data_IF_658414089874
#
_entry.id   IF_658414089874
#
_cell.length_a   1.000
_cell.length_b   1.000
_cell.length_c   1.000
_cell.angle_alpha   90.00
_cell.angle_beta   90.00
_cell.angle_gamma   90.00
#
_symmetry.space_group_name_H-M   'P 1'
#
loop_
_entity.id
_entity.type
_entity.pdbx_description
1 polymer ?
#
# COMPACT_ATOMS: atom_id res chain seq x y z
N UNK A 1 -7.23 -8.48 -11.12
CA UNK A 1 -8.32 -7.60 -12.36
C UNK A 1 -8.11 -5.67 -11.42
N UNK A 2 -8.33 -4.53 -12.51
CA UNK A 2 -8.81 -3.56 -11.88
C UNK A 2 -10.19 -3.27 -11.38
N UNK A 3 -10.32 -2.64 -10.31
CA UNK A 3 -11.81 -2.25 -9.58
C UNK A 3 -11.45 -0.69 -9.32
N UNK A 4 -12.52 -0.39 -9.38
CA UNK A 4 -12.68 1.39 -9.33
C UNK A 4 -12.28 1.87 -7.83
N UNK A 5 -12.07 0.58 -6.71
CA UNK A 5 -11.99 1.09 -5.74
C UNK A 5 -10.56 1.08 -5.51
N UNK A 6 -9.71 -0.25 -5.85
CA UNK A 6 -8.20 -0.58 -5.93
C UNK A 6 -7.61 1.07 -6.83
N UNK A 7 -8.23 1.65 -7.79
CA UNK A 7 -7.76 2.50 -8.48
C UNK A 7 -7.59 4.16 -7.57
N UNK A 8 -8.86 4.07 -6.74
CA UNK A 8 -9.04 5.26 -5.74
C UNK A 8 -8.18 5.21 -5.09
N UNK A 9 -7.76 4.27 -4.33
CA UNK A 9 -7.15 3.77 -3.38
C UNK A 9 -5.59 3.70 -3.89
N UNK A 10 -4.79 3.41 -4.84
CA UNK A 10 -3.31 4.19 -5.46
C UNK A 10 -3.34 5.46 -5.83
N UNK A 11 -4.72 6.05 -6.44
CA UNK A 11 -4.21 7.51 -5.92
C UNK A 11 -4.30 8.49 -4.71
N UNK A 12 -4.79 7.89 -3.61
CA UNK A 12 -4.96 7.99 -2.70
C UNK A 12 -3.37 8.48 -2.35
N UNK A 13 -3.00 6.90 -2.30
CA UNK A 13 -1.52 6.37 -1.81
C UNK A 13 -0.77 7.96 -2.16
N UNK A 14 -0.51 7.85 -3.67
CA UNK A 14 0.38 8.72 -4.43
C UNK A 14 -0.19 10.68 -4.22
N UNK A 15 -1.58 10.96 -3.86
CA UNK A 15 -2.02 12.12 -3.35
C UNK A 15 -1.02 12.61 -1.52
N UNK A 16 -1.27 11.58 -1.25
CA UNK A 16 -0.03 11.34 0.12
C UNK A 16 1.53 11.28 -0.02
N UNK A 17 2.04 11.72 -0.95
CA UNK A 17 3.29 11.04 -1.46
C UNK A 17 4.21 10.40 -1.03
N UNK A 18 2.99 8.56 -1.54
CA UNK A 18 3.26 7.60 -1.51
C UNK A 18 3.67 7.01 -2.92
N UNK A 19 5.16 6.92 -2.64
CA UNK A 19 5.47 6.42 -4.39
C UNK A 19 4.63 4.55 -4.24
N UNK A 20 4.18 4.86 -5.48
CA UNK A 20 3.81 3.19 -6.17
C UNK A 20 4.56 2.33 -6.78
N UNK A 21 5.50 1.19 -6.41
CA UNK A 21 6.52 0.56 -7.05
C UNK A 21 4.71 -0.97 -7.62
N UNK A 22 4.50 -0.86 -8.37
CA UNK A 22 3.42 -1.72 -8.86
C UNK A 22 4.21 -2.88 -9.69
N UNK A 23 4.08 -4.60 -9.29
CA UNK A 23 4.64 -5.09 -10.07
C UNK A 23 3.34 -6.15 -10.80
N UNK A 24 3.42 -6.30 -11.99
CA UNK A 24 2.38 -6.43 -12.84
C UNK A 24 2.51 -8.70 -12.56
N UNK A 25 1.44 -9.35 -12.52
CA UNK A 25 0.87 -10.41 -12.20
C UNK A 25 1.88 -11.68 -13.24
N UNK A 26 2.68 -12.46 -13.48
CA UNK A 26 3.07 -13.08 -14.21
C UNK A 26 1.95 -14.01 -14.86
N UNK A 27 1.39 -14.54 -15.63
CA UNK A 27 0.46 -15.01 -16.14
C UNK A 27 1.09 -16.22 -17.21
N UNK A 28 2.51 -15.99 -17.64
CA UNK A 28 2.84 -17.46 -18.20
C UNK A 28 3.47 -18.32 -17.82
N UNK A 29 3.24 -18.74 -16.37
CA UNK A 29 3.40 -20.11 -15.16
C UNK A 29 2.37 -20.99 -15.86
N UNK A 30 2.67 -22.13 -16.50
CA UNK A 30 1.55 -23.16 -16.66
C UNK A 30 0.59 -23.79 -15.15
N UNK A 31 1.55 -23.24 -14.27
CA UNK A 31 0.72 -23.57 -12.81
C UNK A 31 0.87 -22.56 -11.91
N UNK A 32 -0.62 -21.75 -11.94
CA UNK A 32 -1.21 -20.77 -10.95
C UNK A 32 -0.41 -19.70 -11.43
N UNK A 33 -1.24 -18.18 -11.71
CA UNK A 33 -0.47 -16.85 -11.58
C UNK A 33 0.22 -16.76 -10.10
N UNK A 34 1.60 -16.57 -10.27
CA UNK A 34 2.09 -16.11 -8.69
C UNK A 34 2.78 -14.85 -8.68
N UNK A 35 2.12 -14.04 -7.63
CA UNK A 35 2.48 -13.21 -7.33
C UNK A 35 4.30 -13.01 -6.20
N UNK A 36 5.02 -13.92 -7.09
CA UNK A 36 6.25 -13.79 -6.49
C UNK A 36 7.62 -12.79 -7.47
N UNK A 37 8.34 -12.29 -6.33
CA UNK A 37 9.25 -11.38 -6.40
C UNK A 37 8.45 -9.86 -6.22
N UNK A 38 7.90 -9.65 -5.04
CA UNK A 38 7.68 -8.27 -4.89
C UNK A 38 8.82 -7.63 -3.72
N UNK A 39 8.93 -8.83 -2.47
CA UNK A 39 9.86 -9.14 -2.02
C UNK A 39 11.32 -8.62 -2.51
N UNK A 40 11.40 -9.20 -4.06
CA UNK A 40 12.58 -8.60 -4.70
C UNK A 40 12.94 -7.21 -5.01
N UNK A 41 11.52 -6.23 -5.70
CA UNK A 41 11.98 -4.91 -5.65
C UNK A 41 12.05 -4.25 -4.44
N UNK A 42 11.07 -4.54 -3.28
CA UNK A 42 11.68 -4.29 -1.92
C UNK A 42 13.02 -4.09 -1.29
N UNK A 43 13.24 -5.14 -1.68
CA UNK A 43 14.67 -5.65 -0.99
C UNK A 43 16.12 -4.85 -2.37
N UNK A 44 15.76 -4.82 -3.73
CA UNK A 44 16.38 -4.04 -4.11
C UNK A 44 16.23 -2.61 -4.09
N UNK A 45 15.16 -1.58 -3.91
CA UNK A 45 15.21 0.05 -3.56
C UNK A 45 15.75 -0.07 -2.00
N UNK A 46 15.34 -0.38 -0.84
CA UNK A 46 16.02 -0.48 0.25
C UNK A 46 17.45 -0.39 0.05
N UNK A 47 18.09 -1.98 -0.43
CA UNK A 47 19.49 -2.03 -0.48
C UNK A 47 20.35 -0.63 -1.78
N UNK A 48 19.59 -0.03 -2.43
CA UNK A 48 19.80 0.86 -3.99
C UNK A 48 20.30 2.65 -3.16
N UNK A 49 18.76 3.03 -2.21
CA UNK A 49 18.67 3.42 -1.29
C UNK A 49 19.82 3.74 -0.02
N UNK A 50 20.18 2.41 0.50
CA UNK A 50 21.19 2.43 1.21
C UNK A 50 22.41 2.89 0.90
N UNK A 51 22.94 2.48 -0.39
CA UNK A 51 24.00 2.73 -0.93
C UNK A 51 24.02 4.40 -0.83
N UNK A 52 23.24 4.71 -2.10
CA UNK A 52 22.76 6.24 -2.30
C UNK A 52 22.75 7.00 -0.88
N UNK A 53 22.96 6.65 0.26
CA UNK A 53 22.55 7.43 1.49
C UNK A 53 21.62 7.96 1.77
N UNK A 54 20.10 8.00 0.83
CA UNK A 54 19.35 8.23 0.53
C UNK A 54 18.25 8.52 2.04
N UNK A 55 18.54 7.44 3.00
CA UNK A 55 17.79 7.60 4.32
C UNK A 55 19.05 7.03 5.62
N UNK A 56 18.84 7.46 6.84
CA UNK A 56 19.35 7.00 7.82
C UNK A 56 18.48 5.69 8.60
N UNK A 57 17.37 5.83 8.64
CA UNK A 57 16.61 4.77 9.49
C UNK A 57 15.66 4.42 8.04
N UNK A 58 15.74 3.44 7.76
CA UNK A 58 14.26 2.25 6.93
C UNK A 58 13.66 1.78 8.17
N UNK A 59 12.08 1.88 7.38
CA UNK A 59 11.30 1.00 8.12
C UNK A 59 10.16 0.53 7.36
N UNK A 60 10.32 -0.88 7.47
CA UNK A 60 9.59 -1.96 6.88
C UNK A 60 8.71 -2.46 7.55
N UNK A 61 7.44 -2.76 6.63
CA UNK A 61 6.22 -3.03 7.30
C UNK A 61 6.10 -4.64 6.47
N UNK A 62 6.23 -5.54 7.59
CA UNK A 62 6.49 -6.68 6.71
C UNK A 62 6.66 -7.76 7.96
N UNK A 63 6.32 -8.91 8.32
CA UNK A 63 6.79 -9.91 9.08
C UNK A 63 7.14 -11.44 8.84
N UNK A 64 7.94 -11.05 7.46
CA UNK A 64 8.31 -12.20 7.17
C UNK A 64 9.79 -12.55 7.40
N UNK A 65 9.92 -13.65 7.77
CA UNK A 65 11.69 -14.24 8.40
C UNK A 65 12.66 -14.10 7.26
N UNK A 66 12.35 -13.87 5.91
CA UNK A 66 13.25 -13.96 4.61
C UNK A 66 13.86 -12.62 4.58
N UNK A 67 13.57 -11.42 5.48
CA UNK A 67 13.81 -10.42 5.09
C UNK A 67 15.48 -10.15 6.00
N UNK A 68 15.51 -11.18 7.22
CA UNK A 68 17.06 -11.10 7.83
C UNK A 68 18.25 -10.82 7.18
N UNK A 69 18.01 -11.83 5.97
CA UNK A 69 19.76 -11.00 5.36
C UNK A 69 19.84 -9.70 4.86
N UNK A 70 18.08 -9.05 4.06
CA UNK A 70 18.24 -7.66 3.80
C UNK A 70 18.53 -6.91 4.91
N UNK A 71 17.60 -6.64 6.14
CA UNK A 71 18.25 -6.45 7.51
C UNK A 71 19.63 -6.22 7.58
N UNK A 72 20.44 -7.22 7.65
CA UNK A 72 21.85 -7.28 7.93
C UNK A 72 22.93 -6.24 6.84
N UNK A 73 22.49 -6.61 5.77
CA UNK A 73 23.22 -6.46 4.89
C UNK A 73 22.54 -4.45 4.79
N UNK A 74 21.77 -3.82 5.05
CA UNK A 74 21.35 -2.58 5.33
C UNK A 74 22.58 -2.23 6.58
N UNK A 75 21.94 -2.79 7.77
CA UNK A 75 22.56 -2.17 8.72
C UNK A 75 24.21 -2.57 8.43
N UNK A 76 24.86 -3.40 7.44
CA UNK A 76 25.90 -3.03 7.47
C UNK A 76 26.49 -2.04 6.66
N UNK A 77 25.53 -1.30 6.23
CA UNK A 77 26.06 0.25 5.42
C UNK A 77 25.68 1.56 6.74
N UNK A 78 25.87 0.83 8.07
CA UNK A 78 25.57 2.01 8.85
C UNK A 78 24.00 2.61 9.30
N UNK A 79 23.19 1.75 8.56
CA UNK A 79 21.79 2.40 8.52
C UNK A 79 20.93 1.59 9.64
N UNK A 80 19.92 2.32 10.08
CA UNK A 80 19.46 1.43 10.98
C UNK A 80 18.18 0.57 10.70
N UNK A 81 17.11 -0.33 11.06
CA UNK A 81 16.44 -0.74 10.56
C UNK A 81 15.21 -1.21 11.65
N UNK A 82 13.85 -0.17 11.13
CA UNK A 82 12.84 -1.00 12.09
C UNK A 82 11.53 -1.50 11.73
N UNK A 83 11.20 -2.67 12.00
CA UNK A 83 10.13 -3.28 11.37
C UNK A 83 8.90 -3.16 12.22
N UNK A 84 7.77 -3.09 11.15
CA UNK A 84 6.86 -2.69 11.75
C UNK A 84 6.05 -3.84 11.30
N UNK A 85 4.97 -4.76 11.96
CA UNK A 85 4.66 -5.85 11.81
C UNK A 85 3.03 -6.10 12.85
N UNK A 86 2.54 -7.01 12.63
CA UNK A 86 1.48 -7.20 13.87
C UNK A 86 1.98 -8.80 14.35
N UNK A 87 1.92 -8.60 15.78
CA UNK A 87 2.21 -9.88 16.25
C UNK A 87 2.48 -11.13 15.76
N UNK A 88 1.03 -11.28 15.60
CA UNK A 88 0.91 -12.79 15.13
C UNK A 88 1.70 -13.25 14.03
N UNK A 89 2.40 -12.12 13.44
CA UNK A 89 2.80 -12.40 12.25
C UNK A 89 4.35 -12.09 11.43
N UNK A 90 4.75 -11.60 12.83
CA UNK A 90 5.76 -11.62 13.02
C UNK A 90 7.00 -12.69 13.55
N UNK A 91 7.68 -13.08 12.65
CA UNK A 91 9.08 -13.87 12.49
C UNK A 91 10.06 -13.60 13.84
N UNK A 92 10.36 -14.74 14.61
CA UNK A 92 11.18 -14.36 15.83
C UNK A 92 12.39 -13.99 15.51
N UNK A 93 13.39 -13.91 14.39
CA UNK A 93 14.35 -14.09 13.76
C UNK A 93 14.45 -12.53 12.92
N UNK A 94 13.39 -11.96 12.27
CA UNK A 94 13.19 -11.00 12.15
C UNK A 94 13.01 -9.99 13.14
N UNK A 95 12.43 -10.43 14.22
CA UNK A 95 12.29 -9.44 15.72
C UNK A 95 13.68 -9.54 16.13
N UNK A 96 14.72 -10.06 16.17
CA UNK A 96 15.74 -10.41 17.04
C UNK A 96 16.62 -9.46 15.82
N UNK A 97 16.79 -9.42 14.63
CA UNK A 97 17.64 -8.58 13.63
C UNK A 97 17.52 -7.12 13.84
N UNK A 98 16.03 -6.70 14.03
CA UNK A 98 15.69 -5.18 13.67
C UNK A 98 16.11 -4.44 15.13
N UNK A 99 16.90 -2.99 14.84
CA UNK A 99 16.97 -2.12 15.92
C UNK A 99 15.36 -1.67 16.61
N UNK A 100 14.42 -1.87 15.91
CA UNK A 100 13.29 -1.66 17.09
C UNK A 100 12.23 -2.48 15.91
N UNK A 101 11.21 -3.10 17.01
CA UNK A 101 10.26 -3.53 16.81
C UNK A 101 8.89 -2.26 16.82
N UNK A 102 7.74 -2.17 15.99
CA UNK A 102 6.60 -1.28 16.23
C UNK A 102 5.41 -2.70 16.06
N UNK A 103 4.69 -2.93 17.12
CA UNK A 103 3.57 -4.18 16.51
C UNK A 103 2.45 -3.33 16.79
N UNK A 104 1.81 -3.39 15.49
CA UNK A 104 0.38 -2.55 14.34
C UNK A 104 -0.77 -2.78 15.46
N UNK A 105 -0.78 -4.34 16.31
CA UNK A 105 -2.26 -4.60 17.15
C UNK A 105 -1.87 -3.32 18.57
N UNK A 106 -1.02 -2.67 18.79
CA UNK A 106 -1.11 -1.64 19.67
C UNK A 106 -1.24 -0.69 19.62
N UNK A 107 -0.73 -0.33 18.21
CA UNK A 107 -1.11 0.96 17.46
C UNK A 107 -2.53 1.47 17.20
N UNK A 108 -3.08 0.28 16.67
CA UNK A 108 -4.35 0.15 16.11
C UNK A 108 -5.56 0.19 17.51
N UNK A 109 -4.92 0.09 18.22
CA UNK A 109 -5.88 -0.01 20.03
C UNK A 109 -5.98 1.17 19.70
N UNK A 110 -4.88 2.68 19.71
CA UNK A 110 -4.66 3.90 20.52
C UNK A 110 -5.53 4.84 19.26
N UNK A 111 -4.84 4.35 17.82
CA UNK A 111 -5.03 5.13 16.80
C UNK A 111 -6.54 4.81 16.23
N UNK A 112 -7.73 3.63 16.28
CA UNK A 112 -8.86 2.77 16.39
C UNK A 112 -9.52 4.55 17.20
N UNK A 113 -9.45 4.69 18.18
CA UNK A 113 -9.69 5.73 18.93
C UNK A 113 -9.96 7.02 17.98
N UNK A 114 -9.03 7.29 17.35
CA UNK A 114 -9.20 8.59 16.71
C UNK A 114 -9.35 8.26 15.04
N UNK A 115 -10.38 8.07 14.49
CA UNK A 115 -10.91 8.21 13.33
C UNK A 115 -9.80 7.67 12.20
N UNK A 116 -10.02 6.24 11.84
CA UNK A 116 -8.88 6.17 10.20
C UNK A 116 -9.26 6.98 9.40
N UNK A 117 -8.82 7.78 8.96
CA UNK A 117 -9.25 8.37 7.24
C UNK A 117 -10.32 7.63 7.00
N UNK A 118 -11.77 8.04 7.31
CA UNK A 118 -12.67 7.55 6.16
C UNK A 118 -12.29 8.00 4.91
N UNK A 119 -12.01 7.12 3.37
CA UNK A 119 -11.56 7.58 2.44
C UNK A 119 -13.15 8.28 1.72
N UNK A 120 -13.04 9.40 1.94
CA UNK A 120 -14.19 10.51 1.09
C UNK A 120 -15.01 10.04 0.06
N UNK A 121 -16.10 9.17 0.62
CA UNK A 121 -16.75 8.27 0.22
C UNK A 121 -17.27 9.02 -1.05
N UNK A 122 -17.43 8.74 -2.50
CA UNK A 122 -17.75 9.53 -3.13
C UNK A 122 -19.38 9.27 -3.42
N UNK A 123 -20.16 10.83 -2.99
CA UNK A 123 -21.21 10.89 -2.48
C UNK A 123 -22.04 10.59 -3.57
N UNK A 124 -22.95 9.65 -3.34
CA UNK A 124 -23.90 9.14 -4.41
C UNK A 124 -24.90 10.14 -5.07
N UNK A 125 -25.21 10.98 -4.66
CA UNK A 125 -26.22 12.15 -4.97
C UNK A 125 -25.75 12.79 -6.22
N UNK A 126 -24.39 12.49 -6.76
CA UNK A 126 -24.57 13.14 -8.26
C UNK A 126 -24.66 12.82 -9.57
N UNK A 127 -25.46 11.79 -9.65
CA UNK A 127 -25.91 10.94 -11.01
C UNK A 127 -27.78 11.32 -10.50
N UNK A 128 -28.24 12.28 -9.68
CA UNK A 128 -29.42 12.36 -9.95
C UNK A 128 -30.03 13.95 -10.15
N UNK A 129 -28.79 14.87 -9.99
CA UNK A 129 -29.40 15.91 -10.84
C UNK A 129 -29.24 15.85 -12.39
N UNK A 130 -28.31 15.26 -13.57
CA UNK A 130 -28.17 15.08 -14.52
C UNK A 130 -28.81 14.87 -15.14
N UNK A 131 -29.68 13.39 -14.97
CA UNK A 131 -30.79 13.08 -15.62
C UNK A 131 -32.18 14.32 -15.40
N UNK A 132 -32.26 14.88 -14.57
CA UNK A 132 -33.55 15.98 -14.23
C UNK A 132 -33.69 17.07 -15.55
N UNK A 133 -32.58 17.39 -15.53
CA UNK A 133 -32.34 18.20 -17.03
C UNK A 133 -32.47 17.62 -18.32
N UNK A 134 -31.96 16.04 -18.77
CA UNK A 134 -32.29 15.39 -19.87
C UNK A 134 -34.34 15.62 -19.99
N UNK A 135 -34.97 14.76 -18.98
CA UNK A 135 -36.23 14.59 -19.42
C UNK A 135 -37.33 15.50 -19.45
N UNK A 136 -36.44 17.02 -19.35
CA UNK A 136 -37.40 18.18 -19.53
C UNK A 136 -37.53 18.45 -20.90
N UNK A 137 -36.18 18.40 -21.75
CA UNK A 137 -36.23 18.70 -23.34
C UNK A 137 -36.62 18.11 -23.87
N UNK A 138 -37.02 16.86 -23.99
CA UNK A 138 -37.89 15.43 -24.71
C UNK A 138 -39.41 15.62 -25.31
N UNK A 139 -39.86 16.60 -24.10
CA UNK A 139 -41.62 16.51 -24.03
C UNK A 139 -42.07 17.98 -24.21
N UNK A 140 -41.41 18.63 -25.64
CA UNK A 140 -41.87 19.78 -25.85
C UNK A 140 -41.38 19.82 -27.41
N UNK A 141 -42.79 18.87 -28.41
CA UNK A 141 -43.25 19.18 -29.64
C UNK A 141 -44.42 18.20 -29.79
N UNK A 142 -45.16 19.00 -29.68
CA UNK A 142 -46.67 18.25 -30.67
C UNK A 142 -46.66 18.89 -31.94
N UNK A 143 -47.20 17.82 -32.52
CA UNK A 143 -47.53 18.46 -34.14
C UNK A 143 -47.53 18.49 -35.24
N UNK A 144 -47.26 17.50 -36.15
CA UNK A 144 -48.31 18.01 -37.53
C UNK A 144 -48.87 16.50 -37.73
#
# INVERSE_FOLDING_TARGET
QRTPEREQFFRDLRQNGITLRLKEIDFTAISKPSQKGVDIFLTADMISLAYENAYDIAVILSGDGDYVALIDLVKSKGKKVWVLSFDSALSPKLRECADKVLVIDRMLDVFGKQRLIKPDMPNQNKQKVDKKSENLINNKTPHT
#
